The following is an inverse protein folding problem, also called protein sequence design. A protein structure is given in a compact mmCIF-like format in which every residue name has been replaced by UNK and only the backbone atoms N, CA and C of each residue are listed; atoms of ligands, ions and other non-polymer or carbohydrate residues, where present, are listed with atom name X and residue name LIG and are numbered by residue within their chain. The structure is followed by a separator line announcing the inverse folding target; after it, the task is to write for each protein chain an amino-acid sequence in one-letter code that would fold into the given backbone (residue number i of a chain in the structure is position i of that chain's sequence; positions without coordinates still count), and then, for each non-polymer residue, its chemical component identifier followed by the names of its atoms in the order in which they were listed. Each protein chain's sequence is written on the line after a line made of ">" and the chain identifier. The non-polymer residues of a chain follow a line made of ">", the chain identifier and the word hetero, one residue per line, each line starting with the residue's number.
data_IF_862330022934
#
_entry.id   IF_862330022934
#
_cell.length_a   1.000
_cell.length_b   1.000
_cell.length_c   1.000
_cell.angle_alpha   90.00
_cell.angle_beta   90.00
_cell.angle_gamma   90.00
#
_symmetry.space_group_name_H-M   'P 1'
#
loop_
_entity.id
_entity.type
_entity.pdbx_description
1 polymer ?
#
# COMPACT_ATOMS: atom_id res chain seq x y z
N UNK A 1 -3.80 -26.75 -6.00
CA UNK A 1 -2.87 -26.81 -4.43
C UNK A 1 -3.42 -25.72 -3.67
N UNK A 2 -3.20 -25.82 -2.48
CA UNK A 2 -4.39 -25.19 -1.18
C UNK A 2 -3.64 -24.29 -1.33
N UNK A 3 -4.37 -22.58 -1.61
CA UNK A 3 -3.48 -21.24 -0.76
C UNK A 3 -3.99 -21.59 0.15
N UNK A 4 -3.39 -20.19 1.12
CA UNK A 4 -3.57 -20.51 2.91
C UNK A 4 -5.57 -20.39 3.64
N UNK A 5 -5.55 -20.67 4.59
CA UNK A 5 -6.64 -21.08 4.91
C UNK A 5 -7.29 -19.22 5.01
N UNK A 6 -8.54 -19.28 4.75
CA UNK A 6 -8.86 -17.46 4.83
C UNK A 6 -9.00 -17.71 6.56
N UNK A 7 -8.18 -16.67 6.99
CA UNK A 7 -8.52 -15.84 8.50
C UNK A 7 -9.46 -14.55 8.19
N UNK A 8 -10.35 -14.48 9.02
CA UNK A 8 -11.87 -14.34 9.07
C UNK A 8 -11.51 -12.42 8.83
N UNK A 9 -12.32 -11.90 7.82
CA UNK A 9 -12.54 -10.57 7.96
C UNK A 9 -12.68 -9.67 9.23
N UNK A 10 -11.57 -8.54 9.71
CA UNK A 10 -11.97 -7.89 10.55
C UNK A 10 -12.45 -6.66 10.29
N UNK A 11 -14.07 -6.98 9.97
CA UNK A 11 -14.77 -6.15 10.55
C UNK A 11 -15.08 -5.85 12.12
N UNK A 12 -14.60 -4.71 12.57
CA UNK A 12 -14.68 -4.15 14.07
C UNK A 12 -14.89 -2.69 13.30
N UNK A 13 -15.37 -1.95 12.92
CA UNK A 13 -15.34 -0.45 13.05
C UNK A 13 -15.80 -0.20 14.46
N UNK A 14 -14.82 0.43 15.08
CA UNK A 14 -15.47 2.13 15.76
C UNK A 14 -14.63 2.50 16.53
N UNK A 15 -14.44 4.21 16.38
CA UNK A 15 -14.06 5.07 17.17
C UNK A 15 -12.44 5.59 18.20
N UNK A 16 -12.30 6.45 17.68
CA UNK A 16 -11.92 7.38 18.65
C UNK A 16 -11.87 8.58 17.88
N UNK A 17 -12.72 9.38 17.76
CA UNK A 17 -12.65 11.18 18.55
C UNK A 17 -11.97 12.01 18.22
N UNK A 18 -12.36 12.92 16.93
CA UNK A 18 -12.18 14.04 16.67
C UNK A 18 -12.15 15.12 18.26
N UNK A 19 -11.46 15.86 18.81
CA UNK A 19 -12.04 17.47 17.88
C UNK A 19 -10.93 18.51 17.94
N UNK A 20 -11.66 19.32 17.22
CA UNK A 20 -11.40 20.80 17.49
C UNK A 20 -9.70 21.73 17.43
N UNK A 21 -9.43 21.73 16.17
CA UNK A 21 -9.08 23.54 16.26
C UNK A 21 -8.49 24.34 17.65
N UNK A 22 -7.74 24.68 17.19
CA UNK A 22 -6.37 25.75 17.97
C UNK A 22 -5.75 26.22 17.09
N UNK A 23 -6.32 27.83 16.67
CA UNK A 23 -6.04 28.64 16.03
C UNK A 23 -4.33 29.71 16.43
N UNK A 24 -3.43 28.96 16.39
CA UNK A 24 -2.39 30.13 16.57
C UNK A 24 -1.99 31.30 15.37
N UNK A 25 -1.73 32.71 14.80
CA UNK A 25 -1.70 33.44 13.87
C UNK A 25 -0.16 32.85 13.27
N UNK A 26 -0.12 33.38 11.81
CA UNK A 26 1.10 33.58 10.99
C UNK A 26 2.41 34.01 11.58
N UNK A 27 3.15 33.36 11.24
CA UNK A 27 4.75 33.37 11.03
C UNK A 27 5.42 33.20 9.86
N UNK A 28 5.01 34.09 9.29
CA UNK A 28 5.66 34.79 7.86
C UNK A 28 7.08 33.89 7.60
N UNK A 29 6.70 33.07 6.96
CA UNK A 29 8.10 32.51 6.09
C UNK A 29 7.77 32.67 4.67
N UNK A 30 8.77 33.81 3.95
CA UNK A 30 9.08 33.85 2.75
C UNK A 30 9.56 32.81 1.87
N UNK A 31 8.63 32.25 0.86
CA UNK A 31 9.77 31.23 -0.49
C UNK A 31 11.41 32.10 -0.72
N UNK A 32 12.20 31.10 -0.40
CA UNK A 32 13.17 31.70 -0.41
C UNK A 32 13.33 30.64 -2.02
N UNK A 33 14.03 31.40 -2.89
CA UNK A 33 14.65 30.59 -4.07
C UNK A 33 15.59 30.05 -4.03
N UNK A 34 15.32 29.42 -3.17
CA UNK A 34 16.75 28.20 -3.09
C UNK A 34 16.99 27.02 -4.22
N UNK A 35 17.57 27.29 -5.77
CA UNK A 35 17.61 26.43 -6.53
C UNK A 35 19.16 26.08 -6.08
N UNK A 36 18.87 24.57 -5.62
CA UNK A 36 20.06 23.63 -5.00
C UNK A 36 19.70 22.40 -4.59
N UNK A 37 19.32 21.04 -5.69
CA UNK A 37 19.62 19.85 -5.02
C UNK A 37 19.45 18.88 -4.05
N UNK A 38 18.71 18.30 -3.90
CA UNK A 38 17.52 17.23 -3.19
C UNK A 38 16.75 16.44 -3.49
N UNK A 39 17.57 15.86 -5.10
CA UNK A 39 16.89 14.28 -5.18
C UNK A 39 16.85 13.09 -4.11
N UNK A 40 16.62 13.56 -3.05
CA UNK A 40 16.12 11.70 -2.40
C UNK A 40 14.77 11.47 -3.04
N UNK A 41 15.01 10.76 -3.51
CA UNK A 41 13.62 9.93 -4.33
C UNK A 41 13.10 9.09 -3.15
N UNK A 42 12.79 9.82 -2.04
CA UNK A 42 11.05 9.18 -1.17
C UNK A 42 10.40 9.65 -2.33
N UNK A 43 10.24 8.45 -3.39
CA UNK A 43 8.82 8.04 -4.25
C UNK A 43 8.09 7.22 -3.29
N UNK A 44 7.56 7.81 -2.15
CA UNK A 44 6.38 7.65 -1.82
C UNK A 44 5.48 8.18 -3.02
N UNK A 45 5.39 7.98 -3.97
CA UNK A 45 4.48 8.01 -5.06
C UNK A 45 3.09 8.49 -4.67
N UNK A 46 2.98 10.08 -5.07
CA UNK A 46 1.71 10.40 -4.52
C UNK A 46 1.07 10.69 -5.76
N UNK A 47 0.09 9.16 -5.52
CA UNK A 47 -0.92 8.55 -6.56
C UNK A 47 -0.59 7.16 -6.91
N UNK A 48 -0.05 6.34 -6.07
CA UNK A 48 -0.01 4.88 -6.08
C UNK A 48 -1.62 4.51 -5.44
N UNK A 49 -2.20 3.56 -6.08
CA UNK A 49 -3.41 3.28 -5.61
C UNK A 49 -3.59 1.92 -6.55
N UNK A 50 -4.28 1.06 -5.45
CA UNK A 50 -4.65 -0.45 -5.88
C UNK A 50 -5.34 -0.52 -6.62
N UNK A 51 -5.40 -1.69 -7.71
CA UNK A 51 -6.25 -2.00 -8.77
C UNK A 51 -7.77 -2.38 -8.04
N UNK A 52 -8.86 -1.41 -8.50
CA UNK A 52 -9.75 -1.21 -8.07
C UNK A 52 -10.87 -2.40 -8.57
N UNK A 53 -10.99 -3.36 -7.31
CA UNK A 53 -11.78 -4.46 -7.22
C UNK A 53 -10.66 -6.09 -7.57
N UNK A 54 -9.33 -5.25 -7.92
CA UNK A 54 -8.74 -6.60 -8.04
C UNK A 54 -8.53 -7.76 -6.92
N UNK A 55 -8.43 -8.78 -7.04
CA UNK A 55 -7.73 -10.04 -6.05
C UNK A 55 -7.52 -10.91 -7.09
N UNK A 56 -6.84 -11.85 -6.49
CA UNK A 56 -6.12 -12.98 -6.42
C UNK A 56 -6.96 -14.31 -6.87
N UNK A 57 -6.98 -15.24 -7.56
CA UNK A 57 -7.01 -16.40 -7.94
C UNK A 57 -8.14 -17.36 -6.69
N UNK A 58 -7.74 -16.35 -5.42
CA UNK A 58 -8.37 -17.04 -4.14
C UNK A 58 -9.60 -15.96 -3.86
N UNK A 59 -9.25 -14.83 -4.24
CA UNK A 59 -10.49 -13.85 -3.70
C UNK A 59 -9.56 -12.87 -2.83
N UNK A 60 -8.26 -12.99 -2.26
CA UNK A 60 -7.30 -11.97 -2.01
C UNK A 60 -6.97 -10.64 -2.91
N UNK A 61 -7.30 -9.85 -1.97
CA UNK A 61 -7.17 -8.07 -2.18
C UNK A 61 -5.63 -7.79 -1.73
N UNK A 62 -5.44 -6.47 -2.35
CA UNK A 62 -3.80 -5.90 -2.05
C UNK A 62 -3.98 -6.16 -0.71
N UNK A 63 -4.97 -5.10 0.22
CA UNK A 63 -5.17 -5.55 1.50
C UNK A 63 -3.77 -6.88 2.16
N UNK A 64 -4.76 -7.77 1.92
CA UNK A 64 -4.35 -8.71 2.80
C UNK A 64 -2.70 -8.82 2.11
N UNK A 65 -2.70 -8.91 1.29
CA UNK A 65 -0.96 -9.06 0.41
C UNK A 65 -0.28 -7.63 1.27
N UNK A 66 -0.50 -6.83 1.69
CA UNK A 66 -0.15 -5.79 2.47
C UNK A 66 0.09 -6.34 4.24
N UNK A 67 -1.46 -6.99 4.77
CA UNK A 67 -0.74 -7.04 5.87
C UNK A 67 -0.24 -8.15 6.27
N UNK A 68 -0.69 -9.51 5.64
CA UNK A 68 0.94 -10.37 5.78
C UNK A 68 2.25 -10.49 5.21
N UNK A 69 2.58 -9.15 4.75
CA UNK A 69 3.61 -8.89 3.76
C UNK A 69 3.71 -10.32 3.10
N UNK A 70 3.19 -10.69 2.25
CA UNK A 70 3.40 -11.66 0.98
C UNK A 70 4.27 -10.71 -0.28
N UNK A 71 3.99 -9.78 -0.36
CA UNK A 71 4.92 -8.78 -0.94
C UNK A 71 5.92 -7.67 -0.56
N UNK A 72 6.74 -6.89 -1.19
CA UNK A 72 7.48 -6.00 -0.85
C UNK A 72 7.08 -4.99 -2.14
N UNK A 73 7.22 -3.74 -1.11
CA UNK A 73 7.03 -2.13 -2.20
C UNK A 73 8.12 -2.51 -3.37
N UNK A 74 8.94 -3.40 -3.34
CA UNK A 74 9.91 -3.33 -4.60
C UNK A 74 9.68 -4.16 -5.57
N UNK A 75 8.36 -4.85 -5.50
CA UNK A 75 7.64 -5.83 -6.58
C UNK A 75 8.10 -7.15 -6.39
N UNK A 76 8.48 -7.27 -5.13
CA UNK A 76 8.33 -8.80 -5.11
C UNK A 76 8.39 -9.39 -4.10
N UNK A 77 8.15 -11.04 -3.96
CA UNK A 77 7.49 -11.15 -2.93
C UNK A 77 8.33 -11.27 -1.42
N UNK A 78 7.13 -11.45 -0.23
CA UNK A 78 7.60 -10.41 1.06
C UNK A 78 7.96 -11.81 1.96
N UNK A 79 8.27 -11.50 3.21
CA UNK A 79 8.84 -12.71 3.92
C UNK A 79 7.74 -13.36 4.79
N UNK A 80 6.13 -12.81 4.33
CA UNK A 80 5.00 -13.59 4.67
C UNK A 80 4.77 -14.88 3.83
N UNK A 81 5.63 -14.67 2.19
CA UNK A 81 5.06 -15.60 1.21
C UNK A 81 5.45 -16.83 1.26
N UNK A 82 5.11 -17.88 1.57
CA UNK A 82 5.45 -18.88 1.80
C UNK A 82 6.16 -19.86 0.34
N UNK A 83 7.72 -20.41 -0.22
CA UNK A 83 7.55 -20.77 -1.18
C UNK A 83 6.89 -22.19 -1.64
N UNK A 84 6.38 -22.55 -0.87
CA UNK A 84 5.37 -23.84 -1.33
C UNK A 84 4.24 -23.67 -2.03
N UNK A 85 3.85 -22.36 -1.81
CA UNK A 85 2.54 -21.18 -2.31
C UNK A 85 3.00 -21.17 -3.52
N UNK A 86 3.99 -21.45 -4.63
CA UNK A 86 4.45 -20.80 -5.63
C UNK A 86 4.31 -19.02 -6.20
N UNK A 87 4.35 -18.98 -7.12
CA UNK A 87 4.14 -17.48 -7.52
C UNK A 87 2.49 -17.04 -7.60
N UNK A 88 2.57 -15.57 -7.24
CA UNK A 88 1.95 -14.99 -6.65
C UNK A 88 0.75 -14.82 -8.20
N UNK A 89 -0.59 -15.32 -8.21
CA UNK A 89 -1.99 -15.82 -8.75
C UNK A 89 -2.42 -14.34 -9.14
N UNK A 90 -3.38 -14.09 -9.95
CA UNK A 90 -4.17 -13.23 -10.40
C UNK A 90 -3.42 -12.67 -11.63
N UNK A 91 -4.85 -11.77 -12.30
CA UNK A 91 -4.41 -11.35 -13.86
C UNK A 91 -4.77 -9.16 -14.00
N UNK A 92 -3.69 -8.71 -13.48
CA UNK A 92 -2.27 -9.06 -13.13
C UNK A 92 -2.27 -9.47 -11.89
N UNK A 93 -0.94 -10.18 -11.54
CA UNK A 93 -0.47 -10.46 -10.43
C UNK A 93 -0.57 -9.94 -8.94
N UNK A 94 -0.41 -9.99 -8.08
CA UNK A 94 -0.68 -9.02 -6.81
C UNK A 94 1.01 -8.33 -6.86
N UNK A 95 1.74 -8.33 -6.92
CA UNK A 95 3.00 -7.69 -7.28
C UNK A 95 2.85 -6.48 -8.29
N UNK A 96 2.04 -6.54 -9.59
CA UNK A 96 1.76 -5.64 -10.63
C UNK A 96 0.11 -4.73 -10.24
N UNK A 97 -0.62 -5.28 -9.23
CA UNK A 97 -2.05 -4.85 -8.95
C UNK A 97 -2.34 -4.30 -7.79
N UNK A 98 -1.02 -4.22 -6.99
CA UNK A 98 -1.13 -3.69 -5.58
C UNK A 98 -0.28 -2.76 -5.04
N UNK A 99 -0.33 -1.78 -5.26
CA UNK A 99 0.77 -0.34 -4.57
C UNK A 99 1.64 -0.93 -3.34
N UNK A 100 1.20 -1.23 -2.67
CA UNK A 100 1.51 -1.97 -1.65
C UNK A 100 3.17 -2.67 -1.86
N UNK A 101 2.66 -3.52 -2.89
CA UNK A 101 3.57 -4.63 -3.75
C UNK A 101 4.52 -3.82 -4.52
N UNK A 102 4.22 -2.42 -5.02
CA UNK A 102 5.34 -1.82 -5.71
C UNK A 102 4.69 -2.02 -7.41
N UNK A 103 3.97 -2.08 -7.26
CA UNK A 103 2.67 -2.08 -8.72
C UNK A 103 1.61 -0.89 -8.34
N UNK A 104 0.61 -1.06 -8.49
CA UNK A 104 -0.51 -0.45 -8.80
C UNK A 104 -0.86 0.52 -9.77
N UNK A 105 -2.35 1.36 -9.78
CA UNK A 105 -2.35 2.28 -10.63
C UNK A 105 -1.45 3.75 -10.70
N UNK A 106 -1.04 4.75 -11.01
CA UNK A 106 -0.09 5.68 -11.20
C UNK A 106 -1.18 6.82 -11.89
N UNK A 107 -1.47 7.77 -10.76
CA UNK A 107 -2.72 8.93 -11.15
C UNK A 107 -1.76 10.25 -11.13
#
# INVERSE_FOLDING_TARGET
>A
QPAPDAAPSSDNASAVAEPASADAPYGSQAPTPFSGGGAIENMSQPGCADMPGWQDAYGMGCNLYNDHGWCTASGGVGPGWREEWGAPTGDPPALEACCACGGGTRS
#
